data_IF_513605215322
#
_entry.id   IF_513605215322
#
_cell.length_a   1.000
_cell.length_b   1.000
_cell.length_c   1.000
_cell.angle_alpha   90.00
_cell.angle_beta   90.00
_cell.angle_gamma   90.00
#
_symmetry.space_group_name_H-M   'P 1'
#
loop_
_entity.id
_entity.type
_entity.pdbx_description
1 polymer ?
#
# COMPACT_ATOMS: atom_id res chain seq x y z
N UNK A 1 -16.61 -37.73 48.37
CA UNK A 1 -15.68 -36.70 48.59
C UNK A 1 -15.91 -36.81 46.57
N UNK A 2 -16.69 -36.47 46.41
CA UNK A 2 -17.33 -37.01 44.71
C UNK A 2 -17.93 -35.78 43.60
N UNK A 3 -17.95 -35.00 44.33
CA UNK A 3 -18.14 -33.33 43.68
C UNK A 3 -17.48 -32.54 42.91
N UNK A 4 -15.88 -32.65 43.91
CA UNK A 4 -14.92 -32.17 43.07
C UNK A 4 -14.75 -32.42 41.69
N UNK A 5 -14.56 -33.39 41.15
CA UNK A 5 -14.32 -34.35 39.91
C UNK A 5 -15.26 -33.38 38.94
N UNK A 6 -16.36 -33.60 39.32
CA UNK A 6 -17.58 -33.31 37.89
C UNK A 6 -17.45 -31.33 38.12
N UNK A 7 -16.66 -30.77 39.25
CA UNK A 7 -16.91 -28.93 38.69
C UNK A 7 -15.51 -28.83 38.04
N UNK A 8 -14.29 -29.80 38.37
CA UNK A 8 -12.97 -29.50 37.56
C UNK A 8 -13.52 -29.66 35.99
N UNK A 9 -14.47 -31.13 35.36
CA UNK A 9 -14.77 -31.41 34.39
C UNK A 9 -15.86 -30.26 33.62
N UNK A 10 -16.88 -29.47 34.56
CA UNK A 10 -17.90 -28.49 34.09
C UNK A 10 -16.49 -27.09 33.24
N UNK A 11 -15.61 -26.93 34.59
CA UNK A 11 -14.89 -26.31 33.96
C UNK A 11 -13.96 -26.23 32.97
N UNK A 12 -13.70 -27.66 32.50
CA UNK A 12 -12.53 -27.70 31.35
C UNK A 12 -13.45 -27.98 30.30
N UNK A 13 -14.64 -28.23 30.49
CA UNK A 13 -15.89 -28.39 29.34
C UNK A 13 -16.43 -26.87 29.20
N UNK A 14 -16.40 -25.79 29.78
CA UNK A 14 -16.63 -24.51 29.25
C UNK A 14 -15.23 -23.72 28.90
N UNK A 15 -14.46 -24.46 29.30
CA UNK A 15 -13.18 -23.54 28.87
C UNK A 15 -12.71 -23.92 27.74
N UNK A 16 -12.78 -25.08 27.15
CA UNK A 16 -12.58 -25.84 25.76
C UNK A 16 -13.92 -25.16 25.04
N UNK A 17 -15.19 -25.01 25.40
CA UNK A 17 -15.88 -24.15 24.92
C UNK A 17 -15.85 -22.88 24.27
N UNK A 18 -15.36 -22.15 25.35
CA UNK A 18 -14.56 -20.83 25.25
C UNK A 18 -13.59 -20.67 24.38
N UNK A 19 -12.42 -21.80 24.03
CA UNK A 19 -11.17 -21.10 23.17
C UNK A 19 -11.77 -21.85 21.96
N UNK A 20 -12.31 -22.49 21.48
CA UNK A 20 -13.32 -23.48 20.89
C UNK A 20 -14.14 -21.93 20.37
N UNK A 21 -14.67 -21.13 20.31
CA UNK A 21 -15.57 -20.25 20.13
C UNK A 21 -14.42 -19.22 20.07
N UNK A 22 -13.53 -18.71 20.82
CA UNK A 22 -11.85 -17.71 20.67
C UNK A 22 -12.07 -17.82 19.45
N UNK A 23 -11.53 -19.58 18.96
CA UNK A 23 -10.62 -19.91 17.38
C UNK A 23 -11.73 -19.45 16.56
N UNK A 24 -12.91 -19.36 16.63
CA UNK A 24 -13.64 -19.53 15.51
C UNK A 24 -13.82 -18.01 15.39
N UNK A 25 -13.87 -17.03 16.72
CA UNK A 25 -13.99 -15.59 16.50
C UNK A 25 -12.94 -15.47 15.37
N UNK A 26 -11.52 -15.74 15.95
CA UNK A 26 -10.54 -15.29 15.07
C UNK A 26 -10.17 -15.70 13.67
N UNK A 27 -11.01 -16.92 13.42
CA UNK A 27 -11.25 -17.09 12.27
C UNK A 27 -11.84 -16.15 11.41
N UNK A 28 -13.40 -16.22 11.79
CA UNK A 28 -14.02 -14.98 11.39
C UNK A 28 -13.97 -13.79 11.08
N UNK A 29 -12.66 -13.28 11.65
CA UNK A 29 -12.64 -12.11 11.90
C UNK A 29 -11.17 -11.92 11.34
N UNK A 30 -10.13 -12.85 11.03
CA UNK A 30 -9.28 -13.00 10.08
C UNK A 30 -10.25 -12.89 8.07
N UNK A 31 -11.00 -13.68 8.62
CA UNK A 31 -11.54 -13.70 7.16
C UNK A 31 -12.21 -12.38 6.57
N UNK A 32 -13.14 -11.70 7.79
CA UNK A 32 -13.62 -10.01 7.30
C UNK A 32 -12.56 -9.47 7.53
N UNK A 33 -11.44 -9.32 8.07
CA UNK A 33 -10.35 -7.97 8.06
C UNK A 33 -9.97 -8.29 6.69
N UNK A 34 -9.48 -9.65 6.11
CA UNK A 34 -8.77 -9.59 4.70
C UNK A 34 -9.57 -9.30 3.48
N UNK A 35 -11.24 -9.65 3.53
CA UNK A 35 -12.05 -9.06 2.71
C UNK A 35 -12.16 -7.65 2.69
N UNK A 36 -11.95 -7.38 3.80
CA UNK A 36 -12.18 -5.54 3.84
C UNK A 36 -11.07 -4.79 3.24
N UNK A 37 -9.94 -5.48 3.85
CA UNK A 37 -8.94 -4.95 3.12
C UNK A 37 -8.73 -5.02 1.15
N UNK A 38 -8.75 -6.13 1.06
CA UNK A 38 -8.88 -6.66 -0.15
C UNK A 38 -9.81 -6.08 -1.34
N UNK A 39 -10.92 -5.64 -1.01
CA UNK A 39 -12.22 -4.53 -1.34
C UNK A 39 -11.43 -3.46 -1.25
N UNK A 40 -10.96 -2.95 -0.21
CA UNK A 40 -10.52 -1.32 -0.39
C UNK A 40 -9.63 -1.69 -1.20
N UNK A 41 -8.39 -2.27 -1.24
CA UNK A 41 -7.66 -2.14 -2.45
C UNK A 41 -8.04 -2.38 -3.46
N UNK A 42 -8.92 -3.34 -4.23
CA UNK A 42 -9.31 -3.22 -5.49
C UNK A 42 -10.33 -2.36 -5.96
N UNK A 43 -10.68 -1.70 -4.79
CA UNK A 43 -11.53 -0.31 -5.31
C UNK A 43 -10.21 0.72 -5.78
N UNK A 44 -9.48 1.07 -4.74
CA UNK A 44 -8.48 1.91 -4.89
C UNK A 44 -7.01 1.35 -6.32
N UNK A 45 -7.04 0.10 -6.82
CA UNK A 45 -6.81 -0.17 -7.95
C UNK A 45 -6.97 0.32 -8.73
N UNK A 46 -8.47 -0.20 -9.06
CA UNK A 46 -9.15 0.26 -10.18
C UNK A 46 -9.01 1.94 -10.18
N UNK A 47 -9.20 2.76 -9.49
CA UNK A 47 -9.22 4.24 -9.43
C UNK A 47 -7.66 4.15 -10.38
N UNK A 48 -7.07 3.71 -9.71
CA UNK A 48 -5.06 4.09 -10.02
C UNK A 48 -4.45 3.61 -11.50
N UNK A 49 -5.20 2.60 -11.84
CA UNK A 49 -5.85 2.21 -13.01
C UNK A 49 -5.92 3.21 -14.19
N UNK A 50 -7.37 3.77 -13.90
CA UNK A 50 -7.80 4.53 -14.65
C UNK A 50 -6.87 5.69 -14.92
N UNK A 51 -6.74 6.11 -13.27
CA UNK A 51 -5.74 7.41 -13.44
C UNK A 51 -5.17 7.51 -14.54
N UNK A 52 -3.94 6.31 -14.01
CA UNK A 52 -2.23 5.80 -15.04
C UNK A 52 -2.62 5.49 -16.74
N UNK A 53 -3.72 5.23 -16.55
CA UNK A 53 -3.91 5.24 -18.05
C UNK A 53 -4.08 6.63 -18.40
N UNK A 54 -5.12 7.66 -17.93
CA UNK A 54 -5.34 8.81 -18.21
C UNK A 54 -4.13 9.82 -18.55
N UNK A 55 -2.96 9.65 -17.37
CA UNK A 55 -1.83 10.05 -17.16
C UNK A 55 -0.90 9.39 -18.68
N UNK A 56 -1.20 8.09 -18.71
CA UNK A 56 -0.65 7.94 -19.82
C UNK A 56 -0.88 8.61 -21.23
N UNK A 57 -2.20 8.44 -21.85
CA UNK A 57 -3.01 9.35 -22.80
C UNK A 57 -2.30 10.90 -22.88
N UNK A 58 -2.16 11.65 -21.59
CA UNK A 58 -1.67 12.75 -21.81
C UNK A 58 -0.25 13.06 -22.42
N UNK A 59 0.45 12.35 -21.37
CA UNK A 59 1.63 12.26 -21.87
C UNK A 59 2.34 12.12 -23.69
N UNK A 60 1.16 10.77 -24.18
CA UNK A 60 1.47 10.56 -25.96
C UNK A 60 1.05 12.27 -26.41
N UNK A 61 -0.12 12.60 -25.89
CA UNK A 61 -0.86 14.07 -26.29
C UNK A 61 0.16 15.27 -26.17
N UNK A 62 0.95 15.05 -25.30
CA UNK A 62 2.04 16.25 -24.71
C UNK A 62 3.05 16.13 -25.54
N UNK A 63 3.40 14.91 -25.83
CA UNK A 63 4.68 14.27 -26.36
C UNK A 63 4.20 14.73 -28.57
N UNK A 64 3.06 14.47 -28.73
CA UNK A 64 2.29 14.92 -29.98
C UNK A 64 2.69 16.41 -30.09
N UNK A 65 2.10 17.05 -29.27
CA UNK A 65 1.78 18.84 -29.04
C UNK A 65 3.17 19.37 -29.10
N UNK A 66 3.85 19.05 -28.39
CA UNK A 66 5.23 19.26 -28.78
C UNK A 66 6.22 18.73 -30.09
N UNK A 67 6.02 17.76 -30.24
CA UNK A 67 6.51 17.30 -31.41
C UNK A 67 6.01 18.09 -33.20
N UNK A 68 4.57 18.25 -32.73
CA UNK A 68 3.69 19.23 -34.00
C UNK A 68 4.49 20.98 -33.88
N UNK A 69 5.02 21.01 -32.97
CA UNK A 69 5.49 22.03 -32.74
C UNK A 69 6.81 22.84 -33.03
N UNK A 70 7.80 21.54 -32.71
CA UNK A 70 8.85 21.20 -33.41
C UNK A 70 8.98 20.99 -34.96
N UNK A 71 7.70 20.67 -35.50
CA UNK A 71 7.45 20.43 -36.81
C UNK A 71 7.57 18.73 -37.25
N UNK A 72 8.36 17.71 -36.13
CA UNK A 72 8.36 16.98 -36.35
C UNK A 72 7.93 15.91 -34.90
N UNK A 73 6.72 14.57 -34.86
CA UNK A 73 6.00 14.43 -34.13
C UNK A 73 7.12 13.37 -32.99
N UNK A 74 8.35 13.16 -33.17
CA UNK A 74 9.64 11.98 -32.94
C UNK A 74 9.91 13.37 -31.80
N UNK A 75 10.40 14.40 -32.12
CA UNK A 75 10.88 15.45 -30.91
C UNK A 75 10.57 16.00 -30.07
N UNK A 76 9.11 15.80 -30.14
CA UNK A 76 8.31 15.64 -28.70
C UNK A 76 8.71 14.29 -28.21
N UNK A 77 8.61 13.63 -28.36
CA UNK A 77 8.93 12.23 -27.06
C UNK A 77 10.56 12.19 -26.98
N UNK A 78 11.20 12.42 -27.85
CA UNK A 78 12.99 12.86 -27.41
C UNK A 78 12.31 14.23 -26.28
N UNK A 79 11.92 15.40 -26.36
CA UNK A 79 11.98 16.05 -25.40
C UNK A 79 11.41 16.24 -24.02
N UNK A 80 10.41 15.07 -23.89
CA UNK A 80 9.55 14.68 -23.11
C UNK A 80 10.04 13.46 -22.43
N UNK A 81 10.85 12.57 -23.10
CA UNK A 81 11.57 11.51 -22.32
C UNK A 81 12.94 12.11 -21.99
N UNK A 82 13.42 13.08 -22.39
CA UNK A 82 14.93 13.81 -21.55
C UNK A 82 14.84 14.59 -20.40
N UNK A 83 13.86 15.45 -20.28
CA UNK A 83 12.98 15.74 -19.50
C UNK A 83 12.53 15.28 -17.89
N UNK A 84 12.07 13.64 -18.56
CA UNK A 84 12.02 12.75 -17.46
C UNK A 84 13.43 12.01 -16.93
N UNK A 85 14.29 11.74 -17.68
CA UNK A 85 15.73 11.40 -18.07
C UNK A 85 16.49 12.27 -16.41
N UNK A 86 16.68 13.57 -16.84
CA UNK A 86 16.68 14.55 -16.21
C UNK A 86 16.16 14.85 -14.76
N UNK A 87 15.48 14.58 -14.43
CA UNK A 87 14.18 14.94 -12.94
C UNK A 87 14.69 13.28 -12.44
N UNK A 88 14.98 11.93 -12.96
CA UNK A 88 15.26 10.72 -12.67
C UNK A 88 16.88 11.17 -12.04
N UNK A 89 17.79 11.62 -12.63
CA UNK A 89 19.37 11.96 -12.44
C UNK A 89 18.96 13.10 -11.32
N UNK A 90 18.36 13.94 -11.67
CA UNK A 90 18.41 15.04 -10.26
C UNK A 90 17.87 14.30 -8.91
N UNK A 91 16.85 13.49 -8.94
CA UNK A 91 16.67 12.66 -7.76
C UNK A 91 17.58 11.37 -6.94
N UNK A 92 18.34 10.69 -8.29
CA UNK A 92 19.71 10.59 -8.22
C UNK A 92 20.89 10.51 -7.12
N UNK A 93 20.60 12.13 -8.04
CA UNK A 93 22.05 13.01 -6.89
C UNK A 93 21.73 13.25 -5.51
N UNK A 94 20.10 13.56 -5.51
CA UNK A 94 19.87 13.63 -4.44
C UNK A 94 19.28 12.70 -3.46
N UNK A 95 19.25 11.53 -3.61
CA UNK A 95 18.37 10.57 -2.97
C UNK A 95 19.11 10.23 -1.59
N UNK A 96 20.76 10.86 -1.12
CA UNK A 96 20.77 10.27 -0.18
C UNK A 96 20.54 11.78 0.91
N UNK A 97 20.66 12.89 0.35
CA UNK A 97 20.17 13.83 1.30
C UNK A 97 18.53 14.03 1.48
N UNK A 98 17.92 13.18 0.48
CA UNK A 98 16.64 13.75 0.51
C UNK A 98 15.73 12.59 1.19
N UNK A 99 15.95 11.31 0.72
CA UNK A 99 15.61 10.04 0.99
C UNK A 99 15.94 9.51 2.65
N UNK A 100 17.34 9.78 2.47
CA UNK A 100 17.69 8.78 3.84
C UNK A 100 17.82 9.60 4.47
N UNK A 101 17.81 10.74 4.31
CA UNK A 101 17.33 11.54 5.83
C UNK A 101 16.04 12.26 6.22
N UNK A 102 15.04 12.03 5.58
CA UNK A 102 13.61 12.63 5.70
C UNK A 102 13.30 11.17 5.96
N UNK A 103 13.28 10.10 5.33
CA UNK A 103 12.89 8.79 5.53
C UNK A 103 13.30 8.16 7.17
N UNK A 104 14.31 8.37 7.39
CA UNK A 104 15.29 7.87 8.63
C UNK A 104 14.56 9.20 10.14
N UNK A 105 14.22 10.06 9.65
CA UNK A 105 14.11 11.13 11.08
C UNK A 105 11.94 11.26 10.61
N UNK A 106 11.82 10.66 9.75
CA UNK A 106 10.10 10.08 9.92
C UNK A 106 9.96 8.76 10.57
N UNK A 107 11.11 7.90 10.33
CA UNK A 107 10.71 6.87 11.32
C UNK A 107 10.97 6.78 12.71
N UNK A 108 12.36 7.30 12.95
CA UNK A 108 12.54 8.27 14.14
C UNK A 108 11.75 8.46 15.16
N UNK A 109 11.31 9.89 14.28
CA UNK A 109 10.06 10.97 15.32
C UNK A 109 8.89 9.99 15.28
N UNK A 110 8.58 9.36 14.46
CA UNK A 110 7.33 7.89 14.82
C UNK A 110 7.86 6.66 15.75
N UNK A 111 8.86 6.51 15.84
CA UNK A 111 9.22 5.29 16.77
C UNK A 111 9.39 6.08 18.69
N UNK A 112 9.90 7.34 18.55
CA UNK A 112 10.40 8.17 19.79
C UNK A 112 9.03 8.83 20.21
N UNK A 113 8.31 8.99 19.29
CA UNK A 113 6.65 9.43 19.82
C UNK A 113 5.66 8.26 20.63
N UNK A 114 5.54 7.55 20.61
CA UNK A 114 5.50 5.98 21.05
C UNK A 114 5.60 5.52 22.31
N UNK A 115 7.04 6.40 22.97
CA UNK A 115 7.21 5.79 24.29
C UNK A 115 7.08 6.96 25.22
#
# INVERSE_FOLDING_TARGET
MENNTSTIEMLFEKAEDYTRTTVELMKLQAVDKTADVLSSMISRIAVSIVFGMFAFLVNIGLSIWIGELLGKVYYGFFAVSSFYLLISILIYLFRDALIKVRVSNFIIVRMLKKS
#
